data_IF_956720600050
#
_entry.id   IF_956720600050
#
_cell.length_a   1.000
_cell.length_b   1.000
_cell.length_c   1.000
_cell.angle_alpha   90.00
_cell.angle_beta   90.00
_cell.angle_gamma   90.00
#
_symmetry.space_group_name_H-M   'P 1'
#
loop_
_entity.id
_entity.type
_entity.pdbx_description
1 polymer ?
#
# COMPACT_ATOMS: atom_id res chain seq x y z
N UNK A 1 -6.68 -11.37 32.47
CA UNK A 1 -5.67 -10.55 33.01
C UNK A 1 -6.18 -9.49 33.72
N UNK A 2 -5.89 -9.48 35.29
CA UNK A 2 -6.28 -7.94 35.62
C UNK A 2 -5.01 -6.96 34.84
N UNK A 3 -5.33 -5.27 34.94
CA UNK A 3 -4.56 -4.04 34.02
C UNK A 3 -4.87 -3.10 35.23
N UNK A 4 -3.35 -2.87 35.80
CA UNK A 4 -3.49 -2.01 36.48
C UNK A 4 -3.66 -0.70 35.64
N UNK A 5 -4.85 0.18 36.28
CA UNK A 5 -4.57 1.87 35.73
C UNK A 5 -4.91 2.65 36.75
N UNK A 6 -3.66 3.47 36.04
CA UNK A 6 -3.38 4.52 37.16
C UNK A 6 -4.58 5.34 37.48
N UNK A 7 -4.93 5.80 38.85
CA UNK A 7 -6.03 7.42 39.04
C UNK A 7 -6.60 8.09 38.22
N UNK A 8 -5.15 8.50 37.85
CA UNK A 8 -5.56 10.21 36.94
C UNK A 8 -5.66 9.42 35.44
N UNK A 9 -5.67 8.30 35.10
CA UNK A 9 -5.99 7.90 33.55
C UNK A 9 -7.61 7.53 33.62
N UNK A 10 -8.09 6.39 34.79
CA UNK A 10 -8.86 6.40 34.90
C UNK A 10 -9.89 7.59 35.20
N UNK A 11 -9.26 8.34 35.62
CA UNK A 11 -10.64 9.55 36.14
C UNK A 11 -10.85 10.38 34.53
N UNK A 12 -9.73 10.36 33.94
CA UNK A 12 -9.67 10.95 32.68
C UNK A 12 -10.61 10.21 31.71
N UNK A 13 -10.52 9.19 31.47
CA UNK A 13 -10.76 8.09 30.98
C UNK A 13 -12.69 8.25 31.21
N UNK A 14 -13.23 8.15 32.49
CA UNK A 14 -14.65 8.35 32.99
C UNK A 14 -15.30 9.93 32.41
N UNK A 15 -14.21 10.73 32.85
CA UNK A 15 -15.22 11.82 32.17
C UNK A 15 -14.55 11.96 30.39
N UNK A 16 -14.41 11.04 29.97
CA UNK A 16 -14.76 11.42 28.25
C UNK A 16 -13.43 12.09 27.60
N UNK A 17 -12.04 12.55 28.64
CA UNK A 17 -11.04 13.17 28.92
C UNK A 17 -10.05 12.78 27.82
N UNK A 18 -9.24 13.96 27.30
CA UNK A 18 -8.12 13.02 26.42
C UNK A 18 -6.90 12.41 27.42
N UNK A 19 -6.46 11.07 27.01
CA UNK A 19 -5.78 10.28 27.18
C UNK A 19 -4.63 9.57 26.28
N UNK A 20 -3.46 9.82 26.35
CA UNK A 20 -2.69 9.51 25.20
C UNK A 20 -1.71 8.67 25.90
N UNK A 21 -1.47 7.44 25.45
CA UNK A 21 -0.29 6.35 25.61
C UNK A 21 0.61 6.57 25.01
N UNK A 22 1.68 5.88 25.98
CA UNK A 22 2.87 5.73 25.42
C UNK A 22 3.67 4.89 25.72
N UNK A 23 4.82 4.35 24.41
CA UNK A 23 5.44 2.82 24.84
C UNK A 23 6.32 2.84 25.54
N UNK A 24 7.18 1.79 26.34
CA UNK A 24 8.41 1.97 27.26
C UNK A 24 8.96 1.26 26.54
N UNK A 25 8.93 0.52 25.33
CA UNK A 25 10.45 0.04 24.80
C UNK A 25 11.30 1.06 24.72
N UNK A 26 11.06 2.32 23.82
CA UNK A 26 11.66 3.05 23.37
C UNK A 26 12.59 4.13 24.73
N UNK A 27 12.31 3.49 25.84
CA UNK A 27 13.16 4.02 27.15
C UNK A 27 13.61 2.86 27.92
N UNK A 28 13.75 1.94 27.41
CA UNK A 28 14.23 0.69 28.36
C UNK A 28 15.39 -0.12 26.75
N UNK A 29 14.93 -0.20 25.76
CA UNK A 29 15.24 -0.24 24.47
C UNK A 29 16.06 0.85 23.52
N UNK A 30 15.44 1.91 23.43
CA UNK A 30 15.86 3.07 22.86
C UNK A 30 16.80 3.62 22.34
N UNK A 31 16.78 3.94 24.34
CA UNK A 31 17.39 5.28 24.63
C UNK A 31 18.31 5.55 25.70
N UNK A 32 19.92 5.57 25.92
CA UNK A 32 21.07 5.19 27.11
C UNK A 32 20.21 6.08 28.14
N UNK A 33 20.30 5.64 29.62
CA UNK A 33 19.93 6.46 30.68
C UNK A 33 21.48 7.35 31.18
N UNK A 34 20.91 8.70 31.82
CA UNK A 34 19.46 9.19 31.99
C UNK A 34 18.59 9.49 30.77
N UNK A 35 19.29 9.86 29.94
CA UNK A 35 18.41 10.21 28.90
C UNK A 35 17.48 9.57 28.29
N UNK A 36 17.00 8.44 28.86
CA UNK A 36 16.01 7.71 28.86
C UNK A 36 14.66 8.28 29.47
N UNK A 37 15.00 8.52 30.38
CA UNK A 37 14.08 8.53 31.69
C UNK A 37 13.95 10.28 31.80
N UNK A 38 14.55 11.23 31.02
CA UNK A 38 15.01 12.30 30.95
C UNK A 38 13.50 13.10 29.45
N UNK A 39 14.12 12.47 28.39
CA UNK A 39 12.55 12.36 27.34
C UNK A 39 11.64 11.35 27.53
N UNK A 40 11.31 10.30 28.47
CA UNK A 40 10.12 10.22 29.07
C UNK A 40 9.37 10.92 29.59
N UNK A 41 10.30 11.62 30.61
CA UNK A 41 9.25 12.82 31.39
C UNK A 41 9.05 13.87 30.59
N UNK A 42 10.04 14.46 30.05
CA UNK A 42 9.91 15.53 29.02
C UNK A 42 8.57 15.58 28.04
N UNK A 43 8.38 13.76 27.49
CA UNK A 43 7.20 13.20 26.64
C UNK A 43 5.74 13.66 27.41
N UNK A 44 5.75 13.44 28.74
CA UNK A 44 4.74 13.16 29.72
C UNK A 44 4.65 14.94 29.93
N UNK A 45 5.36 15.52 30.07
CA UNK A 45 4.88 16.45 30.44
C UNK A 45 4.73 17.47 28.88
N UNK A 46 4.76 17.74 27.82
CA UNK A 46 4.54 18.13 26.86
C UNK A 46 2.84 17.48 26.45
N UNK A 47 2.36 16.72 26.89
CA UNK A 47 1.53 15.94 27.00
C UNK A 47 0.48 16.30 28.07
N UNK A 48 1.05 16.63 28.81
CA UNK A 48 0.03 17.84 29.88
C UNK A 48 -0.25 19.02 29.86
N UNK A 49 0.63 19.85 28.93
CA UNK A 49 0.91 21.04 28.57
C UNK A 49 -0.43 21.01 27.26
N UNK A 50 -0.51 19.92 26.73
CA UNK A 50 -1.57 20.08 25.41
C UNK A 50 -2.81 19.85 25.67
N UNK A 51 -2.90 19.45 27.80
CA UNK A 51 -4.48 19.20 28.15
C UNK A 51 -4.98 17.57 28.26
N UNK A 52 -4.00 16.82 27.84
CA UNK A 52 -4.03 15.58 27.51
C UNK A 52 -3.59 14.73 28.95
N UNK A 53 -3.94 13.52 29.50
CA UNK A 53 -2.94 12.80 30.51
C UNK A 53 -2.60 11.73 29.90
N UNK A 54 -1.07 11.95 29.93
CA UNK A 54 -0.20 10.39 29.61
C UNK A 54 -0.36 9.20 30.10
N UNK A 55 -0.07 8.17 29.54
CA UNK A 55 -0.35 7.10 30.23
C UNK A 55 0.58 6.22 29.43
N UNK A 56 1.74 6.18 30.42
CA UNK A 56 3.24 5.31 29.82
C UNK A 56 2.53 4.21 30.59
N UNK A 57 2.85 2.88 29.14
CA UNK A 57 2.49 1.32 29.48
C UNK A 57 3.63 0.23 29.52
N UNK A 58 3.50 -0.22 30.90
CA UNK A 58 4.50 -1.19 31.08
C UNK A 58 3.71 -2.81 31.62
N UNK A 59 4.61 -3.83 31.53
CA UNK A 59 4.06 -5.08 32.44
C UNK A 59 5.16 -4.58 33.83
N UNK A 60 4.89 -4.68 34.75
CA UNK A 60 5.61 -4.67 35.83
C UNK A 60 5.10 -5.57 36.84
N UNK A 61 5.76 -6.75 37.33
CA UNK A 61 6.30 -7.59 37.72
C UNK A 61 4.89 -8.93 37.39
N UNK A 62 4.86 -9.12 36.20
CA UNK A 62 4.03 -9.70 35.66
C UNK A 62 2.41 -9.10 35.32
N UNK A 63 2.49 -7.70 35.98
CA UNK A 63 0.59 -7.22 35.60
C UNK A 63 0.90 -6.08 34.71
N UNK A 64 0.37 -6.26 33.53
CA UNK A 64 0.58 -4.72 33.14
C UNK A 64 -0.07 -3.62 33.81
N UNK A 65 0.63 -2.00 33.58
CA UNK A 65 0.38 -1.03 34.02
C UNK A 65 -0.05 0.02 33.06
N UNK A 66 -1.07 0.70 33.13
CA UNK A 66 -1.25 1.97 32.16
C UNK A 66 -1.45 3.46 33.16
N UNK A 67 0.05 3.77 32.52
CA UNK A 67 0.10 5.24 33.66
C UNK A 67 0.97 4.46 34.79
N UNK A 68 2.60 5.00 34.69
CA UNK A 68 3.18 4.44 35.53
C UNK A 68 3.82 5.91 36.43
N UNK A 69 3.80 5.61 37.72
CA UNK A 69 4.21 6.97 38.23
C UNK A 69 5.26 7.04 38.23
N UNK A 70 6.37 8.47 39.36
CA UNK A 70 7.47 8.65 38.70
C UNK A 70 8.51 7.39 39.54
N UNK A 71 8.82 6.80 40.04
CA UNK A 71 8.99 6.21 40.83
C UNK A 71 8.92 4.12 40.42
N UNK A 72 7.73 4.08 39.11
CA UNK A 72 7.88 3.34 38.40
C UNK A 72 8.79 3.41 37.00
N UNK A 73 8.88 4.51 36.48
CA UNK A 73 9.23 5.10 35.44
C UNK A 73 10.97 4.92 35.28
N UNK A 74 11.34 5.44 36.70
CA UNK A 74 12.74 5.48 37.22
C UNK A 74 12.79 4.34 37.22
N UNK A 75 12.53 3.22 37.40
CA UNK A 75 12.64 2.25 37.74
C UNK A 75 13.05 1.35 36.36
N UNK A 76 12.18 1.70 35.61
CA UNK A 76 12.06 1.39 34.28
C UNK A 76 13.07 1.69 33.64
N UNK A 77 13.69 3.01 33.78
CA UNK A 77 14.65 3.61 32.92
C UNK A 77 16.04 2.82 32.83
N UNK A 78 16.20 2.49 34.57
CA UNK A 78 17.75 2.27 35.20
C UNK A 78 17.44 1.14 34.75
N UNK A 79 16.72 0.14 34.87
CA UNK A 79 16.70 -1.27 34.99
C UNK A 79 16.92 -1.55 32.89
N UNK A 80 16.08 -0.81 32.21
CA UNK A 80 17.27 -0.78 31.03
C UNK A 80 16.41 -2.16 30.21
N UNK A 81 17.47 -2.95 29.45
CA UNK A 81 17.36 -3.97 28.77
C UNK A 81 17.01 -5.37 29.93
N UNK A 82 17.17 -4.96 31.14
CA UNK A 82 16.48 -6.09 31.88
C UNK A 82 15.34 -6.57 31.77
N UNK A 83 14.27 -5.01 31.49
CA UNK A 83 12.82 -5.27 31.13
C UNK A 83 13.12 -6.06 29.38
N UNK A 84 12.62 -7.15 29.38
CA UNK A 84 12.38 -7.60 27.91
C UNK A 84 11.61 -7.16 26.92
N UNK A 85 11.86 -6.88 25.74
CA UNK A 85 11.42 -6.30 24.94
C UNK A 85 9.93 -6.96 24.34
N UNK A 86 8.66 -6.49 24.71
CA UNK A 86 7.51 -7.24 24.45
C UNK A 86 6.43 -6.99 23.58
N UNK A 87 6.50 -7.43 22.41
CA UNK A 87 5.73 -7.36 21.54
C UNK A 87 3.95 -8.18 22.06
N UNK A 88 2.92 -8.14 21.05
CA UNK A 88 2.01 -8.89 21.92
C UNK A 88 1.70 -10.06 21.65
N UNK A 89 2.73 -10.79 20.70
CA UNK A 89 2.80 -12.45 20.93
C UNK A 89 3.66 -12.50 22.58
N UNK A 90 4.40 -11.94 22.90
CA UNK A 90 5.46 -12.42 23.98
C UNK A 90 4.34 -11.72 25.40
N UNK A 91 3.33 -11.04 25.67
CA UNK A 91 2.48 -10.78 26.64
C UNK A 91 2.34 -11.81 27.49
N UNK A 92 1.33 -12.61 26.73
CA UNK A 92 0.98 -13.71 27.76
C UNK A 92 2.43 -14.75 28.50
N UNK A 93 3.99 -15.03 27.97
CA UNK A 93 5.02 -15.24 28.86
C UNK A 93 5.52 -14.49 29.78
N UNK A 94 5.88 -12.82 29.69
CA UNK A 94 5.95 -11.75 30.57
C UNK A 94 4.96 -12.21 31.50
N UNK A 95 3.47 -12.09 31.42
CA UNK A 95 2.63 -11.97 32.52
C UNK A 95 2.51 -13.07 33.04
N UNK A 96 2.87 -14.10 32.28
CA UNK A 96 2.69 -15.97 33.23
C UNK A 96 4.09 -15.94 34.22
N UNK A 97 5.02 -15.49 33.30
CA UNK A 97 5.88 -15.96 34.35
C UNK A 97 6.06 -14.53 35.26
N UNK A 98 5.56 -13.76 35.69
CA UNK A 98 6.00 -12.43 37.17
C UNK A 98 6.71 -11.81 36.16
N UNK A 99 7.22 -11.89 35.09
CA UNK A 99 8.37 -10.82 34.04
C UNK A 99 8.11 -9.33 34.31
N UNK A 100 9.14 -8.50 33.82
CA UNK A 100 9.02 -7.33 33.87
C UNK A 100 9.13 -7.11 32.18
N UNK A 101 8.48 -6.28 31.40
CA UNK A 101 8.47 -6.29 30.14
C UNK A 101 7.95 -4.66 29.53
N UNK A 102 9.17 -4.37 28.96
CA UNK A 102 8.64 -3.24 27.96
C UNK A 102 7.95 -3.05 26.92
N UNK A 103 6.75 -2.67 26.27
CA UNK A 103 6.02 -2.71 25.50
C UNK A 103 6.46 -2.60 24.60
N UNK A 104 6.30 -2.26 23.29
CA UNK A 104 6.27 -1.95 21.85
C UNK A 104 5.20 -1.57 21.49
N UNK A 105 5.32 -0.82 20.52
CA UNK A 105 4.27 -0.74 19.36
C UNK A 105 2.73 -1.33 19.78
N UNK A 106 3.08 -2.68 19.18
CA UNK A 106 1.85 -3.73 18.96
C UNK A 106 1.28 -4.16 20.88
N UNK A 107 1.97 -4.32 21.26
CA UNK A 107 1.71 -4.53 22.74
C UNK A 107 1.18 -3.27 23.50
N UNK A 108 1.59 -2.03 23.38
CA UNK A 108 1.07 -1.13 23.81
C UNK A 108 -0.29 -0.55 23.62
N UNK A 109 -0.54 -0.66 21.95
CA UNK A 109 -2.16 -0.49 21.46
C UNK A 109 -2.52 -1.64 22.00
N UNK A 110 -2.53 -2.87 22.66
CA UNK A 110 -3.32 -3.63 23.05
C UNK A 110 -3.70 -3.41 24.30
N UNK A 111 -3.06 -3.03 25.29
CA UNK A 111 -3.45 -2.59 26.32
C UNK A 111 -4.28 -1.47 26.42
N UNK A 112 -3.84 -0.42 25.72
CA UNK A 112 -4.26 1.55 25.64
C UNK A 112 -6.32 0.94 25.00
N UNK A 113 -6.34 -0.03 23.83
CA UNK A 113 -7.64 -0.79 23.56
C UNK A 113 -8.28 -0.96 24.15
N UNK A 114 -7.83 -2.31 25.36
CA UNK A 114 -8.27 -2.81 26.20
C UNK A 114 -8.77 -2.09 27.62
N UNK A 115 -8.21 -1.06 27.67
CA UNK A 115 -8.60 0.63 28.66
C UNK A 115 -9.21 1.54 28.23
N UNK A 116 -9.85 1.70 26.69
CA UNK A 116 -10.07 2.44 26.18
C UNK A 116 -9.86 3.42 25.49
N UNK A 117 -8.20 3.94 25.58
CA UNK A 117 -7.29 4.68 25.24
C UNK A 117 -7.49 4.62 23.70
N UNK A 118 -8.02 5.65 23.09
CA UNK A 118 -7.81 5.66 21.43
C UNK A 118 -6.30 6.18 20.34
N UNK A 119 -6.05 7.03 21.71
CA UNK A 119 -4.41 7.71 20.67
C UNK A 119 -3.22 7.20 21.45
N UNK A 120 -2.14 7.01 20.86
CA UNK A 120 -1.11 6.02 20.87
C UNK A 120 -0.03 7.25 20.44
N UNK A 121 0.78 7.35 20.83
CA UNK A 121 2.06 8.57 20.99
C UNK A 121 3.41 7.61 20.13
N UNK A 122 4.31 7.54 19.34
CA UNK A 122 5.66 7.17 19.55
C UNK A 122 6.55 7.58 18.71
N UNK A 123 7.99 7.44 18.95
CA UNK A 123 8.60 8.10 17.79
C UNK A 123 8.61 7.52 16.34
N UNK A 124 8.76 6.45 16.05
CA UNK A 124 8.39 5.32 14.90
C UNK A 124 7.87 4.40 15.03
N UNK A 125 7.07 4.01 14.15
CA UNK A 125 6.16 2.46 14.04
C UNK A 125 7.04 1.12 13.57
N UNK A 126 7.04 0.23 14.14
CA UNK A 126 8.05 -0.93 13.12
C UNK A 126 7.07 -1.05 11.48
N UNK A 127 8.29 -2.22 10.87
CA UNK A 127 7.39 -2.16 9.67
C UNK A 127 8.47 -3.17 9.10
N UNK A 128 8.26 -3.25 7.81
CA UNK A 128 8.53 -4.38 6.81
C UNK A 128 10.69 -4.39 6.78
N UNK A 129 10.78 -5.01 7.27
CA UNK A 129 12.24 -4.76 6.90
C UNK A 129 13.34 -4.43 5.66
N UNK A 130 14.26 -3.73 5.46
CA UNK A 130 14.93 -4.18 3.80
C UNK A 130 14.83 -5.20 3.97
N UNK A 131 14.61 -6.07 2.51
CA UNK A 131 14.89 -7.49 1.77
C UNK A 131 14.08 -8.59 2.53
N UNK A 132 12.61 -7.66 3.37
CA UNK A 132 11.55 -8.18 3.64
C UNK A 132 10.98 -9.41 2.69
N UNK A 133 10.68 -9.32 1.26
CA UNK A 133 10.21 -10.01 0.50
C UNK A 133 10.99 -11.62 0.35
N UNK A 134 12.02 -11.38 0.84
CA UNK A 134 13.18 -12.31 1.16
C UNK A 134 13.56 -13.26 2.46
N UNK A 135 13.49 -12.05 3.64
CA UNK A 135 13.39 -12.75 4.83
C UNK A 135 12.04 -12.82 5.59
N UNK A 136 11.36 -12.24 5.41
CA UNK A 136 10.04 -12.63 6.07
C UNK A 136 10.25 -11.86 7.06
N UNK A 137 10.98 -10.92 7.36
CA UNK A 137 11.23 -9.93 8.12
C UNK A 137 10.41 -9.12 8.69
N UNK A 138 9.28 -8.61 8.90
CA UNK A 138 8.31 -7.93 9.23
C UNK A 138 7.56 -7.69 10.29
N UNK A 139 7.57 -6.23 10.81
CA UNK A 139 7.03 -6.08 12.84
C UNK A 139 5.93 -6.13 12.69
N UNK A 140 5.23 -7.07 13.88
CA UNK A 140 4.25 -7.51 14.85
C UNK A 140 3.37 -6.18 14.38
N UNK A 141 3.50 -5.03 14.51
CA UNK A 141 3.10 -3.27 14.72
C UNK A 141 1.87 -3.10 13.47
N UNK A 142 2.24 -3.61 12.07
CA UNK A 142 1.59 -3.80 10.86
C UNK A 142 0.57 -4.43 11.23
N UNK A 143 0.42 -5.61 11.64
CA UNK A 143 -0.58 -6.28 11.69
C UNK A 143 -1.39 -5.85 13.02
N UNK A 144 -1.09 -5.39 13.74
CA UNK A 144 -1.52 -4.89 15.59
C UNK A 144 -2.39 -3.98 14.93
N UNK A 145 -2.19 -2.88 13.78
CA UNK A 145 -2.27 -1.79 13.29
C UNK A 145 -3.73 -1.69 12.56
N UNK A 146 -3.90 -2.53 11.35
CA UNK A 146 -5.24 -3.80 11.20
C UNK A 146 -5.63 -4.48 12.33
N UNK A 147 -5.96 -4.06 13.56
CA UNK A 147 -6.44 -5.27 13.74
C UNK A 147 -7.22 -4.21 15.42
N UNK A 148 -6.63 -3.58 15.47
CA UNK A 148 -6.57 -2.56 16.81
C UNK A 148 -7.00 -1.14 16.84
N UNK A 149 -8.01 -0.57 16.92
CA UNK A 149 -8.29 0.58 16.66
C UNK A 149 -8.22 1.78 17.57
N UNK A 150 -7.11 1.94 17.44
CA UNK A 150 -5.94 2.83 18.42
C UNK A 150 -5.34 3.53 17.20
N UNK A 151 -5.40 5.03 17.17
CA UNK A 151 -4.68 6.15 16.34
C UNK A 151 -3.21 5.99 16.68
N UNK A 152 -2.13 6.00 15.93
CA UNK A 152 -1.21 6.23 15.59
C UNK A 152 0.03 7.44 15.56
N UNK A 153 0.41 7.67 15.81
CA UNK A 153 0.91 8.94 15.55
C UNK A 153 2.47 8.97 15.78
N UNK A 154 3.23 8.77 14.43
CA UNK A 154 4.40 8.93 14.87
C UNK A 154 5.42 9.57 13.53
N UNK A 155 6.53 9.68 13.84
CA UNK A 155 7.42 10.38 12.13
C UNK A 155 7.65 9.43 11.47
N UNK A 156 6.82 8.42 11.19
CA UNK A 156 6.26 7.39 10.22
C UNK A 156 7.27 6.07 10.79
N UNK A 157 8.08 5.56 9.75
CA UNK A 157 8.91 4.07 10.66
C UNK A 157 10.32 4.63 10.54
N UNK A 158 10.67 3.68 11.27
CA UNK A 158 12.25 3.55 12.07
C UNK A 158 13.07 3.40 10.42
N UNK A 159 13.73 4.55 10.43
CA UNK A 159 14.84 4.55 9.03
C UNK A 159 15.52 3.51 8.88
N UNK A 160 16.00 2.49 9.45
CA UNK A 160 16.19 1.00 9.33
C UNK A 160 15.14 0.35 7.73
N UNK A 161 13.72 0.74 8.32
CA UNK A 161 12.81 -0.51 7.60
C UNK A 161 12.95 0.04 6.27
N UNK A 162 11.70 -0.83 5.34
CA UNK A 162 11.67 -0.72 4.40
C UNK A 162 9.99 0.21 4.14
N UNK A 163 10.14 1.54 3.82
CA UNK A 163 8.86 2.70 3.71
C UNK A 163 7.80 1.96 2.38
N UNK A 164 8.33 1.72 1.00
CA UNK A 164 6.97 1.66 0.17
C UNK A 164 6.71 -0.10 0.57
N UNK A 165 7.57 -1.12 0.96
CA UNK A 165 6.63 -2.15 1.41
C UNK A 165 5.94 -2.58 2.83
N UNK A 166 6.13 -1.39 3.76
CA UNK A 166 5.41 -1.09 4.96
C UNK A 166 3.94 -0.60 4.22
N UNK A 167 4.19 0.43 3.76
CA UNK A 167 3.03 1.39 3.08
C UNK A 167 1.96 0.02 1.77
N UNK A 168 2.22 -0.83 1.26
CA UNK A 168 2.03 -2.16 0.70
C UNK A 168 1.32 -3.27 1.65
N UNK A 169 2.24 -3.09 3.54
CA UNK A 169 1.69 -4.18 3.65
C UNK A 169 -0.01 -3.46 4.84
N UNK A 170 0.15 -2.11 5.00
CA UNK A 170 -0.30 -1.89 6.20
C UNK A 170 -1.66 -1.21 5.13
N UNK A 171 -1.60 -1.20 3.54
CA UNK A 171 -2.45 -1.00 2.60
C UNK A 171 -3.47 -2.35 2.65
N UNK A 172 -2.65 -3.38 2.50
CA UNK A 172 -3.40 -5.16 3.08
C UNK A 172 -3.83 -4.96 4.02
N UNK A 173 -3.38 -4.77 5.38
CA UNK A 173 -4.34 -4.58 6.50
C UNK A 173 -5.17 -3.91 6.70
N UNK A 174 -5.73 -2.85 5.79
CA UNK A 174 -6.94 -1.95 5.69
C UNK A 174 -6.47 -0.36 6.66
N UNK A 175 -5.11 -0.73 6.94
CA UNK A 175 -4.26 0.53 7.93
C UNK A 175 -4.68 1.94 7.31
N UNK A 176 -5.76 2.77 7.48
CA UNK A 176 -5.39 4.36 7.09
C UNK A 176 -4.36 4.97 7.65
N UNK A 177 -3.17 5.14 6.82
CA UNK A 177 -2.21 5.87 6.67
C UNK A 177 -2.32 7.59 6.35
N UNK A 178 -2.14 8.39 6.92
CA UNK A 178 -2.19 9.96 6.41
C UNK A 178 -1.24 10.75 7.10
N UNK A 179 -0.42 11.50 6.39
CA UNK A 179 0.63 12.55 6.78
C UNK A 179 0.29 13.81 7.34
N UNK A 180 0.72 14.28 8.21
CA UNK A 180 0.11 15.70 8.61
C UNK A 180 1.03 16.92 8.14
N UNK A 181 0.68 17.61 7.79
CA UNK A 181 1.00 18.77 6.82
C UNK A 181 2.48 18.48 5.98
N UNK A 182 2.41 17.49 5.54
CA UNK A 182 3.28 17.02 3.72
C UNK A 182 2.28 15.60 3.28
N UNK A 183 2.57 16.00 2.19
CA UNK A 183 2.17 14.90 1.28
C UNK A 183 3.01 13.52 0.84
N UNK A 184 4.39 13.17 1.79
CA UNK A 184 5.04 12.44 1.79
C UNK A 184 5.42 11.53 3.62
N UNK A 185 5.53 10.25 2.67
CA UNK A 185 5.40 9.28 4.39
C UNK A 185 6.79 10.12 4.76
N UNK A 186 6.76 10.29 5.87
CA UNK A 186 8.13 10.87 6.92
C UNK A 186 9.28 9.12 7.29
N UNK A 187 10.32 9.71 6.34
CA UNK A 187 11.30 8.96 6.87
C UNK A 187 11.87 8.54 8.40
N UNK A 188 11.02 8.91 9.54
CA UNK A 188 12.00 8.82 10.45
C UNK A 188 12.43 10.25 11.33
N UNK A 189 13.74 10.39 10.64
CA UNK A 189 14.89 11.52 10.87
C UNK A 189 14.73 12.57 10.07
N UNK A 190 14.34 11.96 8.91
CA UNK A 190 13.98 12.81 7.48
C UNK A 190 12.92 13.15 7.33
N UNK A 191 11.91 14.24 6.74
CA UNK A 191 10.53 14.07 6.99
C UNK A 191 10.30 14.11 5.20
N UNK A 192 11.42 13.65 3.99
CA UNK A 192 11.39 13.47 3.01
C UNK A 192 11.97 11.68 3.08
N UNK A 193 11.52 11.19 2.53
CA UNK A 193 11.63 9.33 2.17
C UNK A 193 11.83 9.04 0.96
N UNK A 194 11.13 9.96 -0.18
CA UNK A 194 11.05 9.65 -1.82
C UNK A 194 10.20 8.64 -1.66
N UNK A 195 9.01 8.30 -0.73
CA UNK A 195 7.72 8.06 -0.56
C UNK A 195 6.53 9.25 -1.15
N UNK A 196 6.50 9.83 -1.71
CA UNK A 196 5.56 10.72 -2.34
C UNK A 196 4.39 10.02 -3.15
N UNK A 197 3.41 10.72 -2.62
CA UNK A 197 2.15 10.56 -3.93
C UNK A 197 2.67 11.25 -5.50
N UNK A 198 2.96 10.08 -5.73
CA UNK A 198 4.13 10.52 -7.37
C UNK A 198 3.30 11.74 -8.10
N UNK A 199 4.14 12.76 -8.11
CA UNK A 199 3.66 13.75 -9.25
C UNK A 199 4.36 13.03 -10.67
N UNK A 200 3.10 13.02 -10.94
CA UNK A 200 3.49 12.34 -12.70
C UNK A 200 3.79 12.90 -13.84
N UNK A 201 4.73 12.69 -14.30
CA UNK A 201 5.80 13.49 -14.89
C UNK A 201 6.58 12.59 -16.39
N UNK A 202 5.33 12.59 -17.44
CA UNK A 202 4.97 11.38 -18.22
C UNK A 202 6.49 11.41 -19.45
N UNK A 203 6.80 12.75 -19.56
CA UNK A 203 7.53 12.72 -20.55
C UNK A 203 8.98 12.23 -20.32
N UNK A 204 9.38 11.94 -19.38
CA UNK A 204 10.32 10.95 -18.68
C UNK A 204 10.52 9.60 -19.43
N UNK A 205 9.41 9.28 -19.59
CA UNK A 205 9.30 8.17 -20.30
C UNK A 205 9.53 7.71 -21.73
N UNK A 206 9.83 9.09 -22.01
CA UNK A 206 10.18 9.17 -24.17
C UNK A 206 11.66 9.65 -23.19
N UNK A 207 12.37 9.34 -23.08
CA UNK A 207 13.96 9.74 -23.12
C UNK A 207 14.23 8.69 -22.12
N UNK A 208 15.82 8.36 -22.83
CA UNK A 208 16.66 7.31 -21.73
C UNK A 208 17.66 8.10 -20.74
N UNK A 209 17.62 7.88 -19.41
CA UNK A 209 18.21 8.94 -18.38
C UNK A 209 19.66 8.09 -18.59
N UNK A 210 20.88 8.80 -18.16
CA UNK A 210 22.10 8.58 -18.60
C UNK A 210 22.65 8.45 -17.88
N UNK A 211 22.36 9.62 -16.63
CA UNK A 211 23.21 9.43 -15.35
C UNK A 211 22.11 10.74 -14.97
N UNK A 212 21.90 10.21 -12.98
CA UNK A 212 21.03 11.29 -12.92
C UNK A 212 21.52 11.45 -11.60
N UNK A 213 20.93 12.64 -11.66
CA UNK A 213 21.56 13.76 -10.19
C UNK A 213 21.17 12.79 -8.79
N UNK A 214 21.96 13.00 -8.09
CA UNK A 214 21.59 12.44 -6.71
C UNK A 214 20.40 13.08 -6.47
N UNK A 215 20.27 14.41 -6.50
CA UNK A 215 19.39 16.02 -5.05
C UNK A 215 19.05 16.95 -5.93
N UNK A 216 18.02 16.62 -7.52
CA UNK A 216 17.66 17.49 -7.97
C UNK A 216 18.67 18.85 -8.69
N UNK A 217 18.96 18.09 -9.84
CA UNK A 217 19.73 18.68 -10.48
C UNK A 217 19.50 18.29 -12.08
N UNK A 218 20.02 18.72 -13.38
CA UNK A 218 19.98 18.45 -14.55
C UNK A 218 20.76 16.51 -14.36
N UNK A 219 20.12 16.09 -15.43
CA UNK A 219 19.95 14.78 -15.60
C UNK A 219 20.74 14.81 -16.97
N UNK A 220 21.73 13.82 -17.30
CA UNK A 220 22.13 13.92 -18.83
C UNK A 220 21.03 12.44 -19.21
N UNK A 221 20.08 12.64 -20.53
CA UNK A 221 19.35 11.86 -21.24
C UNK A 221 19.28 11.60 -22.31
N UNK A 222 18.96 11.16 -23.14
CA UNK A 222 18.96 10.64 -24.45
C UNK A 222 17.85 10.73 -25.14
N UNK A 223 17.09 11.53 -25.92
CA UNK A 223 15.60 11.15 -26.68
C UNK A 223 15.41 10.16 -27.60
N UNK A 224 14.61 9.34 -27.27
CA UNK A 224 14.59 8.12 -27.72
C UNK A 224 13.66 8.19 -29.41
N UNK A 225 13.40 9.38 -29.61
CA UNK A 225 12.97 9.46 -31.21
C UNK A 225 13.85 9.86 -32.40
N UNK A 226 15.02 11.29 -31.45
CA UNK A 226 16.13 11.74 -32.42
C UNK A 226 17.21 11.11 -32.26
N UNK A 227 17.78 10.63 -30.38
CA UNK A 227 18.83 10.10 -29.82
C UNK A 227 19.86 10.63 -29.71
N UNK A 228 19.42 12.47 -29.66
CA UNK A 228 20.34 13.36 -29.18
C UNK A 228 19.95 13.23 -27.64
N UNK A 229 21.80 13.77 -27.34
CA UNK A 229 21.75 13.52 -25.71
C UNK A 229 21.84 15.00 -25.20
N UNK A 230 21.25 15.27 -24.47
CA UNK A 230 21.58 16.43 -23.34
C UNK A 230 21.46 16.41 -22.28
N UNK A 231 21.44 17.46 -21.53
CA UNK A 231 22.30 17.48 -20.13
C UNK A 231 21.04 18.68 -19.81
N UNK A 232 19.73 18.62 -18.68
CA UNK A 232 18.76 19.31 -18.61
C UNK A 232 18.28 18.87 -17.30
N UNK A 233 17.05 19.27 -16.61
CA UNK A 233 15.63 19.50 -16.25
C UNK A 233 14.79 18.76 -17.06
N UNK A 234 13.24 18.02 -16.09
CA UNK A 234 12.37 17.56 -16.82
C UNK A 234 11.74 19.13 -17.52
N UNK A 235 12.14 20.20 -17.58
CA UNK A 235 11.74 21.17 -17.80
C UNK A 235 12.32 21.41 -19.49
N UNK A 236 13.00 20.85 -19.54
CA UNK A 236 14.36 20.41 -20.83
C UNK A 236 13.76 19.61 -21.58
N UNK A 237 13.60 18.51 -21.07
CA UNK A 237 12.68 17.62 -21.77
C UNK A 237 11.68 18.12 -22.16
N UNK A 238 10.54 18.73 -21.76
CA UNK A 238 9.56 18.44 -22.40
C UNK A 238 9.11 20.13 -23.03
N UNK A 239 10.37 20.83 -23.08
CA UNK A 239 10.50 22.20 -24.59
C UNK A 239 11.06 21.39 -26.01
N UNK A 240 12.48 20.16 -25.57
CA UNK A 240 12.53 19.37 -26.79
C UNK A 240 11.63 18.64 -27.36
N UNK A 241 10.59 18.06 -26.42
CA UNK A 241 9.36 16.71 -26.89
C UNK A 241 8.29 17.74 -27.44
N UNK A 242 7.81 18.81 -27.00
CA UNK A 242 6.83 19.66 -27.15
C UNK A 242 7.08 20.83 -28.28
N UNK A 243 8.17 20.60 -28.71
CA UNK A 243 8.65 21.79 -29.70
C UNK A 243 8.92 22.89 -29.48
N UNK A 244 8.56 23.88 -28.18
CA UNK A 244 8.89 24.64 -27.52
C UNK A 244 10.07 25.43 -27.96
N UNK A 245 10.09 26.56 -28.77
CA UNK A 245 10.67 27.20 -29.12
C UNK A 245 11.31 28.52 -28.62
N UNK A 246 12.55 28.71 -28.41
CA UNK A 246 12.85 30.15 -27.79
C UNK A 246 13.95 29.64 -26.24
N UNK A 247 13.62 28.31 -25.97
CA UNK A 247 13.94 28.01 -24.42
C UNK A 247 15.69 27.51 -24.23
N UNK A 248 16.23 27.51 -25.32
CA UNK A 248 17.84 26.96 -25.21
C UNK A 248 18.14 25.73 -25.45
N UNK A 249 17.39 24.89 -25.70
CA UNK A 249 17.21 23.39 -26.22
C UNK A 249 17.04 23.10 -27.65
N UNK A 250 17.75 22.88 -28.51
CA UNK A 250 17.07 22.14 -29.37
C UNK A 250 15.74 21.18 -29.47
N UNK A 251 14.92 21.52 -30.47
CA UNK A 251 13.32 21.04 -30.77
C UNK A 251 13.59 19.38 -31.50
N UNK A 252 12.90 18.82 -30.99
CA UNK A 252 13.12 17.01 -31.51
C UNK A 252 12.38 17.34 -32.93
N UNK A 253 13.59 16.84 -33.92
CA UNK A 253 13.48 17.07 -35.39
C UNK A 253 12.21 15.78 -35.78
N UNK A 254 12.25 14.67 -35.39
CA UNK A 254 11.82 13.46 -35.35
C UNK A 254 10.14 13.47 -34.89
N UNK A 255 9.93 13.97 -33.75
CA UNK A 255 8.51 14.18 -33.29
C UNK A 255 7.62 14.40 -34.68
N UNK A 256 6.78 13.46 -34.70
CA UNK A 256 5.36 13.95 -35.55
C UNK A 256 4.20 14.65 -35.43
N UNK A 257 3.79 15.28 -36.06
CA UNK A 257 2.15 15.81 -35.42
C UNK A 257 1.65 15.01 -34.57
N UNK A 258 1.38 13.55 -34.76
CA UNK A 258 0.69 12.63 -34.25
C UNK A 258 1.39 12.64 -33.18
N UNK A 259 2.51 12.61 -33.18
CA UNK A 259 3.73 12.03 -31.66
C UNK A 259 2.98 13.24 -30.56
N UNK A 260 3.17 14.69 -31.07
CA UNK A 260 3.15 15.58 -30.14
C UNK A 260 1.60 15.75 -29.90
N UNK A 261 0.85 15.74 -30.64
CA UNK A 261 -1.02 15.36 -29.80
C UNK A 261 -0.96 14.81 -28.51
N UNK A 262 -0.14 13.33 -29.01
CA UNK A 262 -0.28 12.35 -27.83
C UNK A 262 0.37 12.71 -26.74
N UNK A 263 2.10 13.36 -26.46
CA UNK A 263 2.71 13.88 -25.62
C UNK A 263 1.76 15.06 -25.15
N UNK A 264 1.27 16.27 -25.45
CA UNK A 264 0.65 16.77 -24.98
C UNK A 264 -0.98 16.61 -24.33
N UNK A 265 -1.34 15.70 -24.44
CA UNK A 265 -2.72 14.29 -23.94
C UNK A 265 -2.21 14.15 -22.60
N UNK A 266 -0.81 13.37 -22.52
CA UNK A 266 -0.31 12.98 -21.29
C UNK A 266 0.32 14.05 -20.28
N UNK A 267 0.97 14.86 -20.96
CA UNK A 267 1.27 16.17 -20.01
C UNK A 267 -0.10 16.99 -19.46
N UNK A 268 -0.91 16.88 -20.44
CA UNK A 268 -2.49 17.30 -19.52
C UNK A 268 -3.42 16.19 -18.93
N UNK A 269 -3.33 15.52 -19.09
CA UNK A 269 -3.43 14.27 -18.20
C UNK A 269 -3.01 14.06 -16.48
N UNK A 270 -1.77 14.23 -16.79
CA UNK A 270 -0.53 14.06 -15.44
C UNK A 270 -0.97 15.74 -14.68
N UNK A 271 -0.89 16.91 -15.33
CA UNK A 271 -1.54 18.33 -15.19
C UNK A 271 -2.91 17.97 -13.97
N UNK A 272 -3.49 17.47 -14.03
CA UNK A 272 -4.92 17.32 -13.90
C UNK A 272 -4.97 16.06 -12.37
N UNK A 273 -4.15 15.14 -12.27
CA UNK A 273 -3.70 14.06 -11.30
C UNK A 273 -2.83 14.56 -10.47
N UNK A 274 -2.12 15.94 -10.92
CA UNK A 274 -1.40 16.43 -9.65
C UNK A 274 -2.04 17.49 -9.21
N UNK A 275 -3.37 18.01 -9.98
CA UNK A 275 -4.15 18.48 -9.09
C UNK A 275 -4.87 18.13 -8.26
N UNK A 276 -5.55 16.87 -8.57
CA UNK A 276 -6.54 16.15 -7.98
C UNK A 276 -5.35 15.46 -6.19
N UNK A 277 -4.44 15.46 -6.48
CA UNK A 277 -3.65 14.91 -5.12
C UNK A 277 -3.01 15.96 -4.56
N UNK A 278 -3.46 17.56 -4.48
CA UNK A 278 -3.68 18.83 -3.72
C UNK A 278 -4.04 18.05 -2.24
N UNK A 279 -3.70 19.09 -1.32
CA UNK A 279 -4.03 18.77 -0.13
C UNK A 279 -5.97 19.56 0.14
N UNK A 280 -7.01 18.64 0.41
CA UNK A 280 -8.21 19.07 0.51
C UNK A 280 -8.08 19.67 2.47
N UNK A 281 -9.01 20.43 2.79
CA UNK A 281 -9.14 20.71 4.05
C UNK A 281 -10.30 20.17 4.36
N UNK A 282 -10.09 19.25 5.17
CA UNK A 282 -11.01 18.52 6.07
C UNK A 282 -11.28 18.63 7.60
N UNK A 283 -12.69 18.94 8.06
CA UNK A 283 -12.72 19.55 9.45
C UNK A 283 -12.70 17.96 10.55
N UNK A 284 -12.06 18.62 11.54
CA UNK A 284 -12.47 16.80 12.29
C UNK A 284 -13.80 17.24 13.10
N UNK A 285 -13.70 15.77 13.48
CA UNK A 285 -15.22 15.74 14.76
C UNK A 285 -15.14 16.30 15.79
N UNK A 286 -15.70 17.02 16.45
CA UNK A 286 -15.20 17.43 18.05
C UNK A 286 -15.30 19.15 17.84
N UNK A 287 -14.63 19.67 16.68
CA UNK A 287 -14.52 21.65 17.22
C UNK A 287 -15.95 21.54 17.89
N UNK A 288 -15.74 21.95 19.28
CA UNK A 288 -17.06 22.91 19.89
C UNK A 288 -16.96 23.81 19.07
N UNK A 289 -18.17 24.59 18.67
CA UNK A 289 -18.72 25.66 18.20
C UNK A 289 -18.38 27.07 18.88
N UNK A 290 -17.45 27.39 18.75
CA UNK A 290 -16.87 28.83 19.74
C UNK A 290 -15.78 29.42 19.61
N UNK A 291 -14.83 28.73 19.06
CA UNK A 291 -13.49 29.56 18.49
C UNK A 291 -12.68 30.03 17.22
N UNK A 292 -13.50 31.11 17.41
CA UNK A 292 -12.86 31.89 15.66
C UNK A 292 -10.98 32.16 15.84
N UNK A 293 -10.63 31.34 15.11
CA UNK A 293 -9.40 31.36 14.70
C UNK A 293 -8.91 30.35 14.08
N UNK A 294 -8.72 30.50 12.92
CA UNK A 294 -8.46 29.72 11.65
C UNK A 294 -7.22 28.79 11.92
N UNK A 295 -7.20 27.26 11.60
CA UNK A 295 -6.15 26.89 10.87
C UNK A 295 -7.35 25.30 10.94
N UNK A 296 -7.55 24.90 9.56
CA UNK A 296 -8.04 23.57 9.23
C UNK A 296 -6.70 22.89 9.02
N UNK A 297 -6.81 21.56 9.91
CA UNK A 297 -5.76 20.89 9.76
C UNK A 297 -6.12 19.64 8.74
N UNK A 298 -5.55 19.57 7.24
CA UNK A 298 -5.91 19.05 6.36
C UNK A 298 -5.38 17.82 6.67
N UNK A 299 -6.43 16.64 6.18
CA UNK A 299 -6.22 15.05 6.25
C UNK A 299 -6.34 14.64 4.83
N UNK A 300 -5.28 14.04 4.48
CA UNK A 300 -5.06 13.80 3.05
C UNK A 300 -5.13 12.59 2.65
N UNK A 301 -5.74 12.14 1.44
CA UNK A 301 -6.47 11.04 1.24
C UNK A 301 -5.92 9.56 1.14
N UNK A 302 -6.49 8.96 1.23
CA UNK A 302 -6.32 6.98 1.57
C UNK A 302 -5.12 6.71 0.48
N UNK A 303 -4.63 5.98 0.89
CA UNK A 303 -4.11 5.43 -0.14
C UNK A 303 -5.01 4.84 -1.19
N UNK A 304 -4.37 4.55 -2.14
CA UNK A 304 -5.31 3.44 -3.47
C UNK A 304 -4.75 1.99 -3.07
N UNK A 305 -6.76 1.78 -3.47
CA UNK A 305 -6.83 0.07 -2.70
C UNK A 305 -6.47 -1.04 -4.16
N UNK A 306 -5.76 -1.73 -3.86
CA UNK A 306 -5.15 -2.75 -4.48
C UNK A 306 -5.77 -4.16 -4.09
N UNK A 307 -6.62 -4.43 -5.11
CA UNK A 307 -7.67 -5.48 -5.26
C UNK A 307 -7.60 -7.02 -5.25
N UNK A 308 -5.69 -7.19 -5.27
CA UNK A 308 -5.23 -8.38 -6.04
C UNK A 308 -4.60 -9.52 -5.46
N UNK A 309 -4.54 -9.32 -3.89
CA UNK A 309 -3.50 -9.83 -3.17
C UNK A 309 -3.27 -12.02 -3.16
N UNK A 310 -4.22 -12.30 -3.35
CA UNK A 310 -4.33 -13.93 -3.62
C UNK A 310 -3.65 -13.86 -5.03
N UNK A 311 -4.47 -13.79 -6.22
CA UNK A 311 -3.23 -13.66 -7.51
C UNK A 311 -1.92 -13.10 -7.17
N UNK A 312 -1.47 -12.40 -6.23
CA UNK A 312 -0.39 -12.13 -6.20
C UNK A 312 0.41 -12.76 -5.36
N UNK A 313 0.08 -13.51 -5.01
CA UNK A 313 0.59 -14.29 -3.82
C UNK A 313 0.96 -16.20 -4.29
N UNK A 314 -0.27 -16.28 -5.21
CA UNK A 314 0.38 -17.81 -6.15
C UNK A 314 1.28 -17.39 -7.02
N UNK A 315 1.40 -16.00 -8.01
CA UNK A 315 2.28 -15.82 -8.89
C UNK A 315 3.89 -15.64 -8.25
N UNK A 316 3.84 -15.27 -6.71
CA UNK A 316 4.75 -15.49 -6.36
C UNK A 316 5.08 -16.77 -5.47
N UNK A 317 4.65 -17.68 -5.58
CA UNK A 317 4.47 -18.93 -4.98
C UNK A 317 5.30 -19.69 -5.88
N UNK A 318 4.83 -19.52 -7.68
CA UNK A 318 5.31 -20.26 -8.35
C UNK A 318 6.53 -19.93 -8.37
N UNK A 319 6.98 -18.64 -8.48
CA UNK A 319 8.51 -17.69 -9.03
C UNK A 319 9.28 -18.76 -7.63
N UNK A 320 8.85 -19.19 -6.24
CA UNK A 320 9.79 -19.18 -5.53
C UNK A 320 9.61 -21.45 -5.22
N UNK A 321 8.80 -21.77 -6.06
CA UNK A 321 8.86 -23.10 -6.43
C UNK A 321 10.39 -24.09 -6.15
N UNK A 322 11.09 -23.71 -6.92
CA UNK A 322 12.24 -24.50 -6.68
C UNK A 322 13.09 -24.15 -5.24
N UNK A 323 13.16 -22.84 -4.63
CA UNK A 323 13.56 -22.95 -3.16
C UNK A 323 12.96 -23.65 -2.31
N UNK A 324 11.46 -23.81 -2.26
CA UNK A 324 10.67 -24.56 -1.85
C UNK A 324 10.81 -25.67 -1.68
N UNK A 325 10.90 -26.53 -3.14
CA UNK A 325 11.49 -27.74 -3.37
C UNK A 325 12.60 -28.12 -2.43
N UNK A 326 13.91 -27.45 -2.54
CA UNK A 326 14.46 -27.72 -2.59
C UNK A 326 14.69 -27.75 -0.74
N UNK A 327 13.77 -26.99 -0.05
CA UNK A 327 14.09 -26.55 1.58
C UNK A 327 13.39 -27.97 2.42
N UNK A 328 11.96 -28.50 1.49
CA UNK A 328 11.30 -29.43 1.47
C UNK A 328 12.52 -31.04 1.70
N UNK A 329 12.87 -30.62 1.02
CA UNK A 329 14.29 -31.89 0.52
C UNK A 329 15.27 -32.34 1.39
N UNK A 330 15.72 -31.02 1.71
CA UNK A 330 17.05 -30.76 2.88
C UNK A 330 17.36 -31.43 4.54
N UNK A 331 17.84 -31.60 5.12
CA UNK A 331 18.16 -32.70 6.21
C UNK A 331 17.64 -31.24 6.73
N UNK A 332 17.58 -30.38 7.23
CA UNK A 332 17.43 -29.20 7.90
C UNK A 332 15.91 -28.83 8.12
N UNK A 333 15.00 -29.81 7.53
CA UNK A 333 13.54 -29.21 7.62
C UNK A 333 13.27 -30.73 8.28
N UNK A 334 13.91 -31.97 8.55
CA UNK A 334 13.96 -33.17 9.42
C UNK A 334 14.01 -32.74 11.18
N UNK A 335 14.73 -31.58 11.03
CA UNK A 335 14.67 -31.14 12.70
C UNK A 335 13.71 -30.06 12.88
N UNK A 336 13.00 -29.55 11.64
CA UNK A 336 11.78 -28.89 12.16
C UNK A 336 10.40 -29.69 12.24
N UNK A 337 10.50 -30.60 12.37
CA UNK A 337 9.22 -31.37 12.53
C UNK A 337 8.57 -31.59 13.88
N UNK A 338 9.10 -31.77 15.30
CA UNK A 338 9.08 -31.70 16.32
C UNK A 338 8.13 -31.28 16.58
N UNK A 339 7.11 -29.78 16.03
CA UNK A 339 6.45 -29.14 16.44
C UNK A 339 5.23 -29.26 16.11
N UNK A 340 4.92 -30.38 14.80
CA UNK A 340 3.77 -29.76 14.45
C UNK A 340 4.25 -31.25 13.02
N UNK A 341 3.94 -32.45 13.12
CA UNK A 341 4.81 -33.03 12.18
C UNK A 341 3.61 -33.57 11.04
N UNK A 342 1.85 -33.37 11.15
CA UNK A 342 1.34 -33.73 10.53
C UNK A 342 0.95 -32.83 9.41
N UNK A 343 1.30 -31.46 9.95
CA UNK A 343 1.22 -30.73 9.04
C UNK A 343 2.62 -30.37 7.78
N UNK A 344 3.93 -31.08 8.54
CA UNK A 344 4.83 -30.67 7.89
C UNK A 344 5.01 -31.48 6.55
N UNK A 345 4.53 -32.73 6.86
CA UNK A 345 4.05 -34.07 5.72
C UNK A 345 3.27 -33.96 4.94
N UNK A 346 1.97 -32.85 5.75
CA UNK A 346 1.24 -32.00 4.15
C UNK A 346 1.73 -31.37 3.20
N UNK A 347 2.81 -30.52 3.85
CA UNK A 347 3.48 -29.30 3.16
C UNK A 347 4.44 -30.51 2.05
N UNK A 348 5.26 -30.93 2.83
CA UNK A 348 6.21 -31.83 1.74
C UNK A 348 5.77 -32.37 0.82
N UNK A 349 3.87 -32.58 1.15
CA UNK A 349 3.55 -33.69 -0.10
C UNK A 349 3.28 -32.42 -1.30
N UNK A 350 2.47 -31.93 -0.65
CA UNK A 350 1.92 -30.60 -1.53
C UNK A 350 3.30 -30.01 -2.64
N UNK A 351 4.03 -29.65 -2.07
CA UNK A 351 5.49 -29.05 -2.44
C UNK A 351 6.23 -29.77 -3.26
N UNK A 352 6.43 -31.32 -3.15
CA UNK A 352 7.00 -31.86 -3.86
C UNK A 352 5.80 -32.90 -5.56
N UNK A 353 4.53 -32.30 -5.14
CA UNK A 353 3.80 -33.25 -6.33
C UNK A 353 3.54 -32.15 -7.45
N UNK A 354 4.10 -32.73 -8.31
CA UNK A 354 3.93 -31.85 -9.46
C UNK A 354 2.33 -31.35 -10.42
N UNK A 355 1.33 -32.52 -9.94
CA UNK A 355 0.29 -31.93 -10.46
C UNK A 355 -0.37 -30.83 -9.38
N UNK A 356 0.24 -30.48 -8.15
CA UNK A 356 -0.22 -29.30 -7.34
C UNK A 356 0.06 -28.14 -8.36
N UNK A 357 1.48 -27.92 -8.60
CA UNK A 357 1.78 -26.87 -9.22
C UNK A 357 1.74 -26.63 -10.60
N UNK A 358 0.98 -27.68 -11.56
CA UNK A 358 0.44 -27.39 -12.52
C UNK A 358 -1.12 -26.88 -12.60
N UNK A 359 -1.57 -26.88 -11.27
CA UNK A 359 -3.18 -26.54 -11.22
C UNK A 359 -2.76 -25.22 -10.55
N UNK A 360 -1.81 -24.76 -9.66
CA UNK A 360 -1.26 -23.68 -9.38
C UNK A 360 -1.16 -22.95 -10.98
N UNK A 361 -0.40 -22.98 -11.79
CA UNK A 361 -0.05 -22.68 -12.76
C UNK A 361 -1.38 -22.41 -13.67
N UNK A 362 -1.95 -23.33 -13.89
CA UNK A 362 -3.40 -23.07 -14.77
C UNK A 362 -4.39 -22.25 -14.13
N UNK A 363 -4.58 -22.21 -12.09
CA UNK A 363 -5.38 -21.07 -11.83
C UNK A 363 -4.57 -19.47 -11.98
N UNK A 364 -3.28 -19.51 -12.18
CA UNK A 364 -2.89 -17.83 -12.59
C UNK A 364 -3.05 -17.65 -13.91
N UNK A 365 -2.75 -19.03 -14.95
CA UNK A 365 -3.31 -18.66 -15.80
C UNK A 365 -4.55 -17.94 -16.86
N UNK A 366 -5.64 -18.64 -16.10
CA UNK A 366 -6.88 -18.64 -16.30
C UNK A 366 -7.38 -17.21 -15.68
N UNK A 367 -6.88 -16.64 -14.26
CA UNK A 367 -6.98 -15.59 -13.78
C UNK A 367 -6.68 -13.93 -14.01
N UNK A 368 -5.31 -14.68 -14.75
CA UNK A 368 -4.79 -13.71 -15.59
C UNK A 368 -4.75 -12.50 -16.29
N UNK A 369 -5.54 -13.11 -17.27
CA UNK A 369 -6.67 -12.07 -18.27
C UNK A 369 -7.66 -11.44 -17.31
N UNK A 370 -8.14 -11.63 -16.38
CA UNK A 370 -9.56 -11.36 -15.74
C UNK A 370 -8.90 -9.98 -14.39
N UNK A 371 -7.30 -10.40 -14.05
CA UNK A 371 -6.74 -9.65 -13.75
C UNK A 371 -6.43 -8.33 -14.10
N UNK A 372 -5.61 -8.27 -15.46
CA UNK A 372 -5.31 -7.51 -15.97
C UNK A 372 -6.42 -6.67 -16.60
N UNK A 373 -7.34 -6.92 -16.97
CA UNK A 373 -8.68 -5.94 -17.38
C UNK A 373 -9.08 -5.70 -16.20
N UNK A 374 -9.44 -5.93 -15.05
CA UNK A 374 -9.31 -5.17 -14.24
C UNK A 374 -8.51 -4.13 -13.60
N UNK A 375 -7.36 -4.30 -13.47
CA UNK A 375 -6.24 -3.46 -13.67
C UNK A 375 -6.24 -2.41 -14.41
N UNK A 376 -6.26 -2.58 -15.62
CA UNK A 376 -6.67 -1.02 -16.61
C UNK A 376 -8.11 -1.01 -16.19
N UNK A 377 -8.84 -1.10 -16.13
CA UNK A 377 -10.19 -0.55 -15.42
C UNK A 377 -10.44 0.50 -14.27
N UNK A 378 -9.38 -0.16 -12.99
CA UNK A 378 -9.02 0.31 -12.00
C UNK A 378 -8.04 1.83 -12.18
N UNK A 379 -7.97 2.35 -13.38
CA UNK A 379 -6.73 3.29 -13.32
C UNK A 379 -7.65 4.28 -13.52
N UNK A 380 -7.24 5.84 -13.17
CA UNK A 380 -7.67 7.44 -13.17
C UNK A 380 -7.81 7.60 -14.69
N UNK A 381 -7.62 6.37 -15.81
CA UNK A 381 -7.49 6.74 -17.52
C UNK A 381 -9.24 6.81 -17.65
N UNK A 382 -9.43 7.87 -18.71
CA UNK A 382 -10.97 7.30 -18.88
C UNK A 382 -10.89 6.01 -20.13
N UNK A 383 -11.38 5.04 -18.74
CA UNK A 383 -11.68 3.98 -19.89
C UNK A 383 -12.72 3.13 -20.47
N UNK A 384 -13.87 3.58 -19.89
CA UNK A 384 -15.28 3.26 -20.10
C UNK A 384 -15.49 3.19 -21.51
N UNK A 385 -15.20 3.62 -22.32
CA UNK A 385 -15.42 2.93 -23.97
C UNK A 385 -14.87 2.30 -23.90
N UNK A 386 -13.86 1.63 -23.53
CA UNK A 386 -12.97 0.49 -24.03
C UNK A 386 -13.32 -0.43 -22.84
N UNK A 387 -14.50 -0.28 -22.06
CA UNK A 387 -15.07 -1.38 -21.67
C UNK A 387 -15.27 -3.16 -22.02
N UNK A 388 -16.27 -2.60 -22.85
CA UNK A 388 -16.87 -3.43 -23.80
C UNK A 388 -15.71 -4.77 -24.56
N UNK A 389 -15.15 -4.17 -25.30
CA UNK A 389 -13.63 -4.43 -26.08
C UNK A 389 -12.78 -5.16 -25.04
N UNK A 390 -12.30 -4.65 -23.90
CA UNK A 390 -11.47 -5.11 -23.00
C UNK A 390 -12.39 -6.42 -22.40
N UNK A 391 -13.23 -6.47 -22.33
CA UNK A 391 -14.02 -7.47 -21.34
C UNK A 391 -14.61 -8.70 -22.26
N UNK A 392 -14.73 -8.60 -23.52
CA UNK A 392 -15.21 -9.54 -24.81
C UNK A 392 -13.58 -10.16 -25.44
N UNK A 393 -12.38 -9.35 -25.01
CA UNK A 393 -11.37 -9.67 -24.79
C UNK A 393 -10.53 -10.60 -23.89
N UNK A 394 -11.15 -10.29 -22.60
CA UNK A 394 -10.93 -10.85 -21.15
C UNK A 394 -11.49 -12.54 -21.29
N UNK A 395 -12.65 -12.37 -22.35
CA UNK A 395 -13.19 -13.90 -21.68
C UNK A 395 -12.67 -14.10 -23.11
N UNK A 396 -12.46 -13.60 -24.20
CA UNK A 396 -12.08 -14.66 -25.05
C UNK A 396 -10.30 -15.24 -24.64
N UNK A 397 -10.04 -14.90 -24.03
CA UNK A 397 -8.18 -15.31 -23.43
C UNK A 397 -8.35 -16.16 -22.10
N UNK A 398 -9.38 -16.15 -21.03
CA UNK A 398 -10.10 -16.83 -20.38
C UNK A 398 -10.34 -18.51 -21.40
N UNK A 399 -11.36 -18.34 -22.04
CA UNK A 399 -11.67 -19.45 -22.83
C UNK A 399 -10.61 -20.09 -23.32
N UNK A 400 -9.57 -19.50 -24.13
CA UNK A 400 -8.19 -19.86 -24.33
C UNK A 400 -7.86 -20.65 -23.47
N UNK A 401 -7.25 -20.08 -22.65
CA UNK A 401 -6.66 -20.86 -21.53
C UNK A 401 -7.17 -22.54 -21.02
N UNK A 402 -8.78 -22.39 -21.35
CA UNK A 402 -9.55 -23.35 -19.98
C UNK A 402 -9.00 -24.07 -21.52
N UNK A 403 -9.77 -23.94 -22.82
CA UNK A 403 -9.64 -25.17 -23.76
C UNK A 403 -8.37 -25.86 -24.06
N UNK A 404 -7.54 -24.61 -23.76
CA UNK A 404 -5.80 -25.29 -24.08
C UNK A 404 -5.60 -26.39 -22.85
N UNK A 405 -6.25 -26.34 -22.20
CA UNK A 405 -5.67 -27.60 -20.45
C UNK A 405 -6.82 -28.35 -20.97
N UNK A 406 -7.89 -28.13 -21.20
CA UNK A 406 -8.63 -29.29 -21.35
C UNK A 406 -8.90 -30.03 -22.66
N UNK A 407 -7.78 -29.47 -23.71
CA UNK A 407 -7.45 -30.19 -25.18
C UNK A 407 -8.96 -30.36 -25.56
N UNK A 408 -9.53 -29.29 -25.42
CA UNK A 408 -10.91 -29.11 -26.18
C UNK A 408 -10.70 -28.31 -27.64
N UNK A 409 -11.22 -28.43 -28.72
CA UNK A 409 -11.71 -27.60 -30.29
C UNK A 409 -12.51 -26.54 -29.52
N UNK A 410 -12.81 -25.49 -30.37
CA UNK A 410 -13.38 -23.86 -30.31
C UNK A 410 -15.01 -24.30 -30.62
N UNK A 411 -15.06 -25.36 -31.05
CA UNK A 411 -16.70 -26.57 -30.70
C UNK A 411 -17.23 -27.08 -30.14
N UNK A 412 -16.14 -27.20 -29.59
CA UNK A 412 -16.55 -28.32 -28.43
C UNK A 412 -17.07 -27.50 -26.85
N UNK A 413 -17.71 -28.26 -26.01
CA UNK A 413 -18.49 -27.45 -24.82
C UNK A 413 -17.57 -27.53 -23.21
N UNK A 414 -16.95 -26.66 -22.71
CA UNK A 414 -16.33 -27.03 -21.71
C UNK A 414 -17.58 -26.25 -20.24
N UNK A 415 -17.59 -27.67 -19.68
CA UNK A 415 -18.82 -27.44 -18.54
C UNK A 415 -17.87 -26.57 -17.76
N UNK A 416 -16.75 -26.40 -17.35
CA UNK A 416 -15.79 -25.68 -16.40
C UNK A 416 -16.03 -23.81 -16.65
N UNK A 417 -15.41 -23.92 -18.12
CA UNK A 417 -15.62 -22.68 -18.95
C UNK A 417 -16.85 -21.53 -18.81
N UNK A 418 -18.28 -22.48 -19.21
CA UNK A 418 -19.41 -22.35 -18.59
C UNK A 418 -20.00 -21.91 -17.46
N UNK A 419 -19.33 -22.33 -16.26
CA UNK A 419 -19.54 -21.97 -14.94
C UNK A 419 -18.67 -20.41 -14.46
N UNK A 420 -17.75 -20.49 -15.44
CA UNK A 420 -16.87 -19.54 -15.07
C UNK A 420 -17.40 -17.84 -16.11
N UNK A 421 -17.64 -18.25 -17.53
CA UNK A 421 -18.47 -17.27 -17.55
C UNK A 421 -19.86 -17.10 -16.94
N UNK A 422 -20.41 -17.92 -16.99
CA UNK A 422 -21.53 -17.24 -15.94
C UNK A 422 -21.46 -16.16 -14.73
N UNK A 423 -20.38 -16.73 -14.24
CA UNK A 423 -19.84 -15.67 -12.83
C UNK A 423 -19.67 -14.84 -13.48
N UNK A 424 -18.54 -14.61 -15.04
CA UNK A 424 -17.85 -13.53 -15.85
C UNK A 424 -19.08 -12.66 -16.11
N UNK A 425 -20.20 -13.51 -16.94
CA UNK A 425 -21.67 -12.39 -17.16
C UNK A 425 -22.39 -11.78 -15.95
N UNK A 426 -22.80 -12.75 -14.96
CA UNK A 426 -23.45 -11.48 -13.56
C UNK A 426 -22.87 -10.88 -13.26
N UNK A 427 -21.33 -10.80 -13.04
CA UNK A 427 -20.97 -9.47 -13.04
C UNK A 427 -20.51 -8.11 -13.92
N UNK A 428 -20.89 -8.78 -15.16
CA UNK A 428 -20.62 -8.05 -16.52
C UNK A 428 -22.43 -7.14 -16.01
N UNK A 429 -23.48 -7.76 -16.08
CA UNK A 429 -24.89 -7.55 -15.77
C UNK A 429 -24.58 -6.43 -15.45
N UNK A 430 -24.02 -6.37 -13.91
CA UNK A 430 -24.29 -5.58 -12.65
C UNK A 430 -23.03 -4.40 -13.09
N UNK A 431 -22.49 -3.98 -13.99
CA UNK A 431 -21.44 -3.28 -14.54
C UNK A 431 -22.05 -2.75 -16.23
N UNK A 432 -22.65 -3.55 -16.80
CA UNK A 432 -23.48 -3.11 -18.11
C UNK A 432 -24.50 -2.00 -18.30
N UNK A 433 -24.34 -0.78 -17.89
CA UNK A 433 -25.75 0.58 -17.90
C UNK A 433 -25.29 0.64 -19.16
N UNK A 434 -26.51 1.85 -19.52
CA UNK A 434 -26.21 2.68 -20.84
C UNK A 434 -25.53 3.61 -20.95
N UNK A 435 -25.14 4.63 -19.62
CA UNK A 435 -24.04 5.17 -20.00
C UNK A 435 -22.53 4.18 -20.48
N UNK A 436 -22.39 3.14 -19.87
CA UNK A 436 -21.58 2.43 -20.89
C UNK A 436 -21.28 2.27 -22.17
N UNK A 437 -22.58 1.68 -22.66
CA UNK A 437 -23.51 1.16 -24.11
C UNK A 437 -23.10 2.89 -25.01
N UNK A 438 -23.41 4.20 -24.07
CA UNK A 438 -23.07 5.08 -25.07
C UNK A 438 -22.06 5.71 -25.22
N UNK A 439 -20.83 5.38 -24.36
CA UNK A 439 -19.58 5.71 -24.10
C UNK A 439 -19.02 4.91 -25.17
N UNK A 440 -19.34 3.77 -25.42
CA UNK A 440 -18.99 2.51 -26.54
C UNK A 440 -19.34 2.90 -28.04
N UNK A 441 -20.38 2.95 -28.02
CA UNK A 441 -21.76 3.69 -29.40
C UNK A 441 -20.71 5.21 -29.62
N UNK A 442 -20.29 5.95 -28.88
CA UNK A 442 -20.12 7.25 -29.52
C UNK A 442 -18.30 7.20 -29.54
N UNK A 443 -17.77 5.88 -29.54
CA UNK A 443 -16.20 6.10 -29.76
C UNK A 443 -15.89 5.87 -31.17
N UNK A 444 -15.25 7.28 -31.44
CA UNK A 444 -15.35 8.08 -32.99
C UNK A 444 -14.37 6.67 -33.92
N UNK A 445 -13.25 5.97 -32.40
CA UNK A 445 -12.46 4.71 -33.55
C UNK A 445 -13.14 3.21 -33.92
N UNK A 446 -14.79 3.25 -34.09
CA UNK A 446 -15.56 2.48 -34.53
C UNK A 446 -16.25 2.89 -35.74
N UNK A 447 -16.06 4.07 -36.23
CA UNK A 447 -16.93 4.65 -37.19
C UNK A 447 -15.66 5.14 -38.27
N UNK A 448 -16.35 4.84 -39.62
CA UNK A 448 -15.09 4.83 -40.70
C UNK A 448 -14.92 6.62 -40.88
N UNK A 449 -14.01 6.88 -41.67
CA UNK A 449 -13.68 8.82 -41.64
C UNK A 449 -14.99 9.42 -42.63
N UNK A 450 -15.19 8.50 -43.50
CA UNK A 450 -16.56 8.78 -44.75
C UNK A 450 -17.63 9.03 -43.80
N UNK A 451 -17.78 8.73 -42.25
CA UNK A 451 -19.01 8.69 -41.93
C UNK A 451 -19.04 9.89 -40.45
N UNK A 452 -17.69 9.62 -40.04
CA UNK A 452 -17.34 10.96 -39.56
C UNK A 452 -17.18 12.43 -40.23
N UNK A 453 -17.17 12.33 -41.24
CA UNK A 453 -16.90 13.77 -42.19
C UNK A 453 -17.99 14.14 -42.88
N UNK A 454 -19.22 13.96 -42.76
CA UNK A 454 -20.71 14.23 -43.52
C UNK A 454 -21.12 14.43 -44.66
N UNK A 455 -20.73 13.52 -45.59
CA UNK A 455 -21.51 13.84 -46.68
C UNK A 455 -22.95 13.02 -47.02
N UNK A 456 -23.65 13.69 -47.84
CA UNK A 456 -25.17 12.78 -48.73
C UNK A 456 -24.63 11.61 -48.69
N UNK A 457 -25.49 10.41 -48.48
CA UNK A 457 -25.47 9.43 -48.72
C UNK A 457 -24.80 7.95 -47.91
N UNK A 458 -25.45 8.04 -46.46
CA UNK A 458 -24.51 7.99 -45.47
C UNK A 458 -24.94 6.22 -45.57
N UNK A 459 -23.64 5.26 -45.10
CA UNK A 459 -24.20 3.95 -45.01
C UNK A 459 -23.39 3.94 -43.48
N UNK A 460 -24.12 2.30 -43.16
CA UNK A 460 -24.28 2.18 -41.52
C UNK A 460 -22.78 1.92 -41.32
N UNK A 461 -22.76 1.59 -39.87
CA UNK A 461 -21.24 0.84 -39.73
C UNK A 461 -21.77 -0.61 -40.21
N UNK A 462 -19.98 -1.00 -40.54
CA UNK A 462 -20.19 -2.52 -41.18
C UNK A 462 -20.56 -3.62 -39.84
N UNK A 463 -21.52 -4.28 -40.59
CA UNK A 463 -22.12 -5.27 -39.46
C UNK A 463 -20.72 -6.26 -39.41
N UNK A 464 -20.49 -6.06 -38.68
CA UNK A 464 -19.52 -7.66 -38.21
C UNK A 464 -19.30 -7.12 -36.75
N UNK A 465 -20.76 -7.80 -35.94
CA UNK A 465 -20.78 -8.60 -34.70
C UNK A 465 -22.06 -9.14 -34.83
N UNK A 466 -22.01 -10.16 -34.87
CA UNK A 466 -23.74 -11.14 -34.02
C UNK A 466 -23.95 -10.64 -32.73
N UNK A 467 -25.05 -9.67 -32.75
CA UNK A 467 -25.84 -9.93 -31.20
C UNK A 467 -27.02 -10.59 -31.31
N UNK A 468 -26.59 -12.34 -31.66
CA UNK A 468 -27.66 -13.10 -30.57
C UNK A 468 -27.90 -12.87 -29.05
N UNK A 469 -28.95 -12.52 -28.93
CA UNK A 469 -29.36 -12.32 -27.00
C UNK A 469 -29.14 -13.90 -26.36
#
# INVERSE_FOLDING_TARGET
MSIVVAPEVAAALERRGAVVALESTIICHGMPYPKNLQTATEVEAVVREAGAVPATIAILDGVPHVGLNSEQLKRLAISGRQFQKTARRDIAHVVASGGNGATTVSATMFFAHKVGIQIFVTGGIGGVHRHGEQTMDVSSDLTELGKTPVAVVSAGVKSILDIPRTLEYLETQGVTVAAYRTNEFPAFFTEISGCQQKKNYPLWNHVVLLEKAPTGGNSIWRCKYCNQEHNGSYSRVRNHLLRVAGTGIKICPKVTKSVLAQLKSEVAKAAEDNDRSKAKDVPLPGAAAGSSAGSGFPLLAVAETRFASVVVMLKRFLLVKRALQSMVISEAWETYRDDNSGQAQFVREKILCPRWWENLEYIVDFTDPIYEMLRVADTDKPCLHLIYEMWDTMIENVKKVIYTKEKKRDDEQSTFFTIIYDILVDRWTKSNTPLHCLAHSLNPRYYHEKWLNERPGRQPPIRTLRFQL
#
